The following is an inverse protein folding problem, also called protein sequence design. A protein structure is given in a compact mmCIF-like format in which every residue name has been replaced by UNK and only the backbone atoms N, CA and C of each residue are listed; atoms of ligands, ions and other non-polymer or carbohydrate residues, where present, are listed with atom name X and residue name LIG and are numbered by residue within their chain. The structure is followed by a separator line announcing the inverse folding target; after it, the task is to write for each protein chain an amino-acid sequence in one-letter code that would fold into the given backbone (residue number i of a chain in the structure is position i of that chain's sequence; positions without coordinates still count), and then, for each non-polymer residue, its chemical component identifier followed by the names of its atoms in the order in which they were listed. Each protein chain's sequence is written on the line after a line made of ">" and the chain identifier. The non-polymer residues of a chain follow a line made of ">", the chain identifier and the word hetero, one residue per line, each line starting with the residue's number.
data_IF_149694082832
#
_entry.id   IF_149694082832
#
_cell.length_a   1.000
_cell.length_b   1.000
_cell.length_c   1.000
_cell.angle_alpha   90.00
_cell.angle_beta   90.00
_cell.angle_gamma   90.00
#
_symmetry.space_group_name_H-M   'P 1'
#
loop_
_entity.id
_entity.type
_entity.pdbx_description
1 polymer ?
#
# COMPACT_ATOMS: atom_id res chain seq x y z
N UNK A 1 42.23 75.63 -6.88
CA UNK A 1 41.18 74.33 -6.00
C UNK A 1 40.24 74.32 -6.94
N UNK A 2 40.05 72.94 -7.88
CA UNK A 2 38.68 72.57 -8.12
C UNK A 2 37.99 71.45 -7.21
N UNK A 3 37.34 71.70 -6.86
CA UNK A 3 36.29 70.47 -6.37
C UNK A 3 35.13 69.58 -7.06
N UNK A 4 35.97 68.40 -6.74
CA UNK A 4 35.29 67.59 -7.77
C UNK A 4 34.18 66.46 -6.78
N UNK A 5 32.86 66.89 -7.29
CA UNK A 5 31.38 66.15 -6.23
C UNK A 5 31.26 64.96 -7.00
N UNK A 6 31.53 63.90 -6.43
CA UNK A 6 31.12 62.61 -6.38
C UNK A 6 29.69 62.21 -6.22
N UNK A 7 29.28 62.23 -8.15
CA UNK A 7 27.63 61.32 -7.52
C UNK A 7 27.42 59.93 -7.15
N UNK A 8 27.05 59.03 -5.75
CA UNK A 8 26.77 57.73 -5.39
C UNK A 8 25.32 57.52 -6.71
N UNK A 9 24.96 57.16 -7.29
CA UNK A 9 23.98 56.14 -8.01
C UNK A 9 24.08 54.80 -7.26
N UNK A 10 22.52 54.71 -6.32
CA UNK A 10 22.08 53.75 -5.36
C UNK A 10 21.98 53.03 -6.27
N UNK A 11 22.17 51.49 -6.64
CA UNK A 11 21.57 50.60 -7.19
C UNK A 11 20.46 50.19 -6.36
N UNK A 12 19.04 50.35 -6.71
CA UNK A 12 18.08 49.63 -5.97
C UNK A 12 18.19 48.54 -6.58
N UNK A 13 18.27 47.07 -5.45
CA UNK A 13 17.94 45.90 -6.13
C UNK A 13 16.16 45.71 -5.97
N UNK A 14 15.97 45.96 -6.91
CA UNK A 14 14.31 45.15 -7.18
C UNK A 14 14.80 43.42 -6.90
N UNK A 15 14.38 43.14 -5.78
CA UNK A 15 14.10 41.37 -5.61
C UNK A 15 12.72 41.77 -5.98
N UNK A 16 12.93 40.56 -7.20
CA UNK A 16 11.42 40.14 -7.70
C UNK A 16 11.27 39.30 -6.93
N UNK A 17 10.01 38.51 -7.11
CA UNK A 17 8.89 37.68 -5.97
C UNK A 17 9.88 36.39 -6.62
N UNK A 18 10.43 35.43 -5.86
CA UNK A 18 10.62 34.42 -6.01
C UNK A 18 9.54 33.47 -6.38
N UNK A 19 9.16 33.27 -7.72
CA UNK A 19 8.17 31.94 -7.43
C UNK A 19 8.55 30.82 -6.94
N UNK A 20 7.84 30.46 -6.24
CA UNK A 20 8.40 29.29 -5.24
C UNK A 20 7.89 28.32 -5.89
N UNK A 21 9.12 26.96 -6.11
CA UNK A 21 9.33 25.78 -6.94
C UNK A 21 7.97 24.87 -6.09
N UNK A 22 7.59 24.33 -7.10
CA UNK A 22 6.34 23.46 -6.49
C UNK A 22 7.35 22.44 -5.65
N UNK A 23 7.65 21.75 -4.19
CA UNK A 23 8.71 20.50 -3.64
C UNK A 23 7.79 19.51 -5.07
N UNK A 24 8.99 18.68 -5.30
CA UNK A 24 8.43 17.52 -5.88
C UNK A 24 8.58 16.36 -5.06
N UNK A 25 7.87 15.67 -4.99
CA UNK A 25 7.31 14.15 -3.67
C UNK A 25 7.38 13.13 -4.91
N UNK A 26 7.80 11.85 -4.75
CA UNK A 26 7.92 10.85 -5.31
C UNK A 26 7.17 9.32 -4.21
N UNK A 27 5.85 9.03 -5.27
CA UNK A 27 5.13 8.06 -4.45
C UNK A 27 5.40 6.54 -4.73
N UNK A 28 5.87 5.75 -3.79
CA UNK A 28 6.51 4.50 -3.79
C UNK A 28 5.09 3.89 -4.17
N UNK A 29 5.09 2.84 -4.80
CA UNK A 29 3.32 2.54 -5.38
C UNK A 29 3.88 1.08 -5.17
N UNK A 30 3.26 0.31 -6.57
CA UNK A 30 3.82 -1.65 -6.57
C UNK A 30 3.76 -1.55 -8.61
N UNK A 31 3.30 -2.98 -8.52
CA UNK A 31 3.55 -3.19 -10.19
C UNK A 31 2.32 -2.61 -10.61
N UNK A 32 2.61 -1.90 -12.16
CA UNK A 32 2.04 -1.51 -12.63
C UNK A 32 0.53 -1.76 -13.39
N UNK A 33 0.75 -3.81 -13.19
CA UNK A 33 -0.15 -4.34 -13.66
C UNK A 33 -1.43 -4.38 -12.61
N UNK A 34 -0.84 -3.78 -11.62
CA UNK A 34 -1.82 -3.79 -9.98
C UNK A 34 -3.05 -2.94 -9.95
N UNK A 35 -4.35 -3.12 -9.96
CA UNK A 35 -5.23 -2.28 -9.14
C UNK A 35 -4.64 -1.15 -8.33
N UNK A 36 -3.91 -1.74 -7.35
CA UNK A 36 -3.11 -0.60 -6.16
C UNK A 36 -2.39 0.89 -6.93
N UNK A 37 -0.97 0.44 -7.93
CA UNK A 37 -1.24 0.99 -8.76
C UNK A 37 -1.67 2.26 -9.69
N UNK A 38 -3.08 1.74 -9.93
CA UNK A 38 -3.72 2.95 -10.75
C UNK A 38 -4.43 3.87 -9.55
N UNK A 39 -4.25 3.16 -8.08
CA UNK A 39 -5.03 4.13 -7.22
C UNK A 39 -3.91 4.77 -6.86
N UNK A 40 -2.73 4.74 -6.83
CA UNK A 40 -1.48 6.05 -6.66
C UNK A 40 -1.45 7.01 -8.01
N UNK A 41 -1.85 6.58 -9.05
CA UNK A 41 -1.49 7.45 -10.12
C UNK A 41 -3.27 8.58 -9.59
N UNK A 42 -3.99 8.43 -9.28
CA UNK A 42 -5.53 9.22 -8.76
C UNK A 42 -4.77 9.89 -8.00
N UNK A 43 -4.19 9.64 -6.43
CA UNK A 43 -3.39 9.80 -5.70
C UNK A 43 -2.77 11.31 -6.41
N UNK A 44 -1.71 10.78 -7.08
CA UNK A 44 -0.75 12.03 -7.74
C UNK A 44 -1.25 12.90 -8.19
N UNK A 45 -2.38 12.68 -9.03
CA UNK A 45 -3.31 13.36 -9.60
C UNK A 45 -3.85 14.60 -8.86
N UNK A 46 -4.89 13.71 -7.83
CA UNK A 46 -4.98 14.44 -6.96
C UNK A 46 -4.37 15.76 -5.66
N UNK A 47 -2.73 14.78 -5.90
CA UNK A 47 -1.96 16.01 -4.68
C UNK A 47 -1.58 17.02 -5.95
N UNK A 48 -1.53 16.82 -7.08
CA UNK A 48 -1.26 17.86 -8.31
C UNK A 48 -1.83 19.25 -8.42
N UNK A 49 -3.04 18.26 -8.39
CA UNK A 49 -4.31 19.31 -8.61
C UNK A 49 -4.75 20.30 -6.96
N UNK A 50 -4.70 19.57 -6.17
CA UNK A 50 -5.12 20.44 -4.87
C UNK A 50 -4.40 20.94 -3.72
N UNK A 51 -2.83 20.06 -3.28
CA UNK A 51 -1.74 20.40 -2.96
C UNK A 51 -1.24 21.55 -3.27
N UNK A 52 -1.75 22.82 -3.15
CA UNK A 52 -0.32 23.81 -3.39
C UNK A 52 0.74 24.30 -3.23
N UNK A 53 1.60 24.01 -4.04
CA UNK A 53 2.93 24.13 -3.93
C UNK A 53 3.69 22.74 -3.58
N UNK A 54 3.13 21.61 -3.91
CA UNK A 54 3.48 20.54 -4.11
C UNK A 54 3.12 19.71 -5.29
N UNK A 55 4.23 19.17 -5.71
CA UNK A 55 3.92 18.11 -7.29
C UNK A 55 3.99 16.62 -7.16
N UNK A 56 3.55 15.46 -7.58
CA UNK A 56 3.81 13.94 -7.20
C UNK A 56 3.96 13.50 -8.91
N UNK A 57 4.79 12.42 -8.37
CA UNK A 57 4.93 11.35 -9.56
C UNK A 57 5.14 10.29 -8.45
N UNK A 58 3.71 8.88 -9.44
CA UNK A 58 4.21 7.86 -9.11
C UNK A 58 5.49 7.05 -9.73
N UNK A 59 5.67 5.88 -8.66
CA UNK A 59 6.98 5.02 -9.14
C UNK A 59 6.64 3.64 -8.90
N UNK A 60 6.71 2.85 -10.13
CA UNK A 60 6.50 1.50 -9.93
C UNK A 60 7.42 1.10 -9.18
N UNK A 61 7.32 0.05 -7.87
CA UNK A 61 8.10 -0.12 -6.79
C UNK A 61 7.89 -2.14 -6.83
N UNK A 62 8.75 -2.54 -6.10
CA UNK A 62 8.18 -4.13 -5.22
C UNK A 62 6.98 -3.87 -3.89
N UNK A 63 6.36 -2.96 -3.63
CA UNK A 63 5.58 -2.67 -2.35
C UNK A 63 6.07 -2.32 -1.80
N UNK A 64 5.48 -2.84 -0.45
CA UNK A 64 5.54 -2.47 0.84
C UNK A 64 7.01 -2.66 1.31
N UNK A 65 7.62 -3.15 1.75
CA UNK A 65 9.08 -3.50 2.05
C UNK A 65 10.38 -3.23 1.26
N UNK A 66 10.05 -2.83 -0.46
CA UNK A 66 10.77 -2.07 -1.28
C UNK A 66 10.65 -0.41 -0.85
N UNK A 67 9.23 0.03 -0.87
CA UNK A 67 9.06 1.02 -0.41
C UNK A 67 9.49 1.89 0.65
N UNK A 68 9.34 1.03 1.52
CA UNK A 68 10.28 1.43 3.37
C UNK A 68 11.65 1.16 2.65
N UNK A 69 12.12 0.31 2.03
CA UNK A 69 13.58 0.18 2.00
C UNK A 69 14.15 1.62 1.02
N UNK A 70 12.81 2.12 0.12
CA UNK A 70 13.87 3.46 -0.78
C UNK A 70 13.12 4.69 0.34
N UNK A 71 11.81 4.58 1.16
CA UNK A 71 11.77 5.93 1.86
C UNK A 71 13.35 5.96 3.01
N UNK A 72 13.60 5.28 3.85
CA UNK A 72 14.92 4.85 4.43
C UNK A 72 16.01 5.69 3.75
N UNK A 73 16.42 5.51 2.61
CA UNK A 73 17.25 5.89 1.73
C UNK A 73 16.54 7.52 1.18
N UNK A 74 15.57 8.15 0.87
CA UNK A 74 15.48 9.43 0.58
C UNK A 74 15.03 8.90 -1.05
N UNK A 75 14.62 8.19 -1.52
CA UNK A 75 14.28 6.88 -2.82
C UNK A 75 13.17 7.89 -3.60
N UNK A 76 11.90 7.72 -2.64
CA UNK A 76 11.10 7.95 -2.83
C UNK A 76 10.41 8.50 -1.35
N UNK A 77 9.42 9.90 -0.99
CA UNK A 77 8.82 10.54 -0.24
C UNK A 77 7.74 10.06 0.49
N UNK A 78 6.96 9.46 -0.21
CA UNK A 78 6.35 8.81 0.53
C UNK A 78 5.61 6.98 -0.01
N UNK A 79 4.95 6.36 0.57
CA UNK A 79 4.72 5.04 -0.52
C UNK A 79 3.19 4.10 0.22
N UNK A 80 2.96 3.04 -0.67
CA UNK A 80 2.17 2.43 -0.10
C UNK A 80 3.05 1.64 1.22
N UNK A 81 2.10 0.96 1.68
CA UNK A 81 2.67 0.04 2.59
C UNK A 81 1.17 -0.85 3.27
N UNK A 82 1.59 -2.04 3.81
CA UNK A 82 0.84 -2.38 4.62
C UNK A 82 0.67 -2.06 5.85
N UNK A 83 -0.33 -2.24 6.57
CA UNK A 83 -0.84 -2.25 8.07
C UNK A 83 0.33 -2.92 9.17
N UNK A 84 0.45 -3.99 8.63
CA UNK A 84 0.82 -5.49 9.67
C UNK A 84 2.89 -4.85 9.09
N UNK A 85 3.44 -4.90 8.44
CA UNK A 85 4.49 -4.74 8.16
C UNK A 85 4.82 -3.31 8.03
N UNK A 86 4.14 -2.25 8.17
CA UNK A 86 4.68 -0.72 8.94
C UNK A 86 4.75 -1.26 10.20
N UNK A 87 3.79 -1.89 10.69
CA UNK A 87 4.27 -2.33 12.34
C UNK A 87 5.35 -2.52 12.96
N UNK A 88 5.44 -4.05 12.24
CA UNK A 88 6.71 -4.43 12.24
C UNK A 88 8.26 -3.90 12.28
N UNK A 89 8.06 -2.61 10.55
CA UNK A 89 9.39 -1.88 10.75
C UNK A 89 9.43 -0.40 11.53
N UNK A 90 7.97 -0.15 12.05
CA UNK A 90 8.27 0.98 12.76
C UNK A 90 8.70 0.41 14.59
N UNK A 91 8.20 -1.16 14.81
CA UNK A 91 8.77 -1.60 16.04
C UNK A 91 10.15 -2.01 16.18
N UNK A 92 10.71 -2.42 14.56
CA UNK A 92 12.29 -2.90 14.14
C UNK A 92 12.06 -4.48 14.73
N UNK A 93 10.73 -5.42 14.21
CA UNK A 93 10.88 -6.38 14.47
C UNK A 93 10.49 -7.41 12.88
N UNK A 94 10.87 -8.83 13.49
CA UNK A 94 10.64 -9.22 11.72
C UNK A 94 11.62 -9.09 10.71
N UNK A 95 11.38 -8.57 9.58
CA UNK A 95 12.43 -8.45 8.40
C UNK A 95 13.03 -7.04 8.95
N UNK A 96 12.81 -6.45 9.83
CA UNK A 96 13.42 -4.88 10.24
C UNK A 96 14.13 -5.85 12.07
N UNK A 97 14.07 -6.49 12.08
CA UNK A 97 14.93 -6.60 13.73
C UNK A 97 15.88 -5.87 13.59
N UNK A 98 16.17 -5.01 14.17
CA UNK A 98 17.38 -4.35 14.93
C UNK A 98 17.84 -3.51 13.61
N UNK A 99 16.35 -2.86 12.97
CA UNK A 99 16.72 -1.86 12.25
C UNK A 99 15.49 -0.85 11.77
N UNK A 100 14.88 -0.83 13.28
CA UNK A 100 13.68 0.09 13.32
C UNK A 100 13.59 1.59 12.35
N UNK A 101 12.55 1.59 11.66
CA UNK A 101 11.95 2.42 10.96
C UNK A 101 11.19 3.51 11.24
N UNK A 102 11.46 4.55 11.42
CA UNK A 102 10.91 5.99 11.78
C UNK A 102 9.78 6.63 10.71
N UNK A 103 8.69 5.70 10.49
CA UNK A 103 7.54 5.89 9.66
C UNK A 103 6.35 6.48 10.39
N UNK A 104 5.64 7.02 9.59
CA UNK A 104 4.51 7.84 10.65
C UNK A 104 3.20 7.19 9.18
N UNK A 105 1.97 7.09 9.61
CA UNK A 105 0.48 7.08 8.76
C UNK A 105 0.28 8.26 7.93
N UNK A 106 0.00 8.45 7.09
CA UNK A 106 -0.53 9.03 6.54
C UNK A 106 -2.29 8.74 6.37
N UNK A 107 -2.81 7.75 5.40
CA UNK A 107 -3.93 7.15 5.86
C UNK A 107 -4.50 5.46 4.95
N UNK A 108 -5.36 4.77 5.59
CA UNK A 108 -5.25 3.80 5.33
C UNK A 108 -6.91 3.40 3.89
N UNK A 109 -6.51 3.38 3.10
CA UNK A 109 -7.44 3.11 2.03
C UNK A 109 -7.98 1.97 1.28
N UNK A 110 -7.70 0.64 2.21
CA UNK A 110 -8.55 -0.42 2.13
C UNK A 110 -8.31 -1.35 2.61
N UNK A 111 -9.03 -2.28 2.93
CA UNK A 111 -8.00 -3.82 3.68
C UNK A 111 -8.34 -4.27 2.09
N UNK A 112 -6.77 -5.38 2.46
CA UNK A 112 -6.72 -6.02 1.34
C UNK A 112 -6.75 -7.68 1.42
N UNK A 113 -7.98 -8.15 1.54
CA UNK A 113 -7.74 -9.58 1.68
C UNK A 113 -6.78 -10.29 0.46
N UNK A 114 -5.85 -11.31 1.00
CA UNK A 114 -4.66 -11.83 0.35
C UNK A 114 -5.32 -13.63 -0.30
N UNK A 115 -5.39 -13.45 -1.59
CA UNK A 115 -6.21 -14.09 -2.09
C UNK A 115 -5.09 -15.62 -2.65
N UNK A 116 -5.56 -16.62 -2.58
CA UNK A 116 -4.55 -17.37 -2.79
C UNK A 116 -5.30 -18.10 -3.99
N UNK A 117 -5.13 -17.76 -5.55
CA UNK A 117 -5.20 -18.12 -6.65
C UNK A 117 -4.92 -19.62 -7.29
N UNK A 118 -5.77 -20.12 -8.11
CA UNK A 118 -4.76 -21.04 -9.15
C UNK A 118 -5.67 -21.17 -10.32
N UNK A 119 -4.71 -22.06 -11.18
CA UNK A 119 -5.48 -21.98 -12.28
C UNK A 119 -6.30 -23.53 -12.16
N UNK A 120 -7.92 -23.51 -12.21
CA UNK A 120 -8.80 -24.80 -12.28
C UNK A 120 -8.04 -26.03 -12.89
N UNK A 121 -7.63 -25.99 -14.22
CA UNK A 121 -6.39 -27.08 -14.55
C UNK A 121 -5.60 -27.57 -13.46
N UNK A 122 -5.31 -27.19 -12.65
CA UNK A 122 -4.09 -27.30 -11.75
C UNK A 122 -4.10 -28.78 -10.99
N UNK A 123 -5.55 -28.89 -10.35
CA UNK A 123 -6.16 -29.69 -9.94
C UNK A 123 -5.88 -29.74 -8.52
N UNK A 124 -5.66 -28.34 -7.64
CA UNK A 124 -5.05 -28.12 -6.51
C UNK A 124 -6.80 -27.50 -5.58
N UNK A 125 -7.30 -28.61 -4.74
CA UNK A 125 -8.69 -28.18 -4.02
C UNK A 125 -8.63 -27.26 -2.66
N UNK A 126 -7.72 -27.05 -2.25
CA UNK A 126 -7.30 -26.32 -1.16
C UNK A 126 -6.12 -25.94 -0.61
N UNK A 127 -5.46 -25.36 0.28
CA UNK A 127 -4.07 -24.64 0.75
C UNK A 127 -3.48 -26.04 0.80
N UNK A 128 -3.58 -27.22 1.10
CA UNK A 128 -2.84 -28.44 1.44
C UNK A 128 -2.23 -28.82 0.59
N UNK A 129 -3.32 -29.22 -0.69
CA UNK A 129 -2.87 -29.15 -1.93
C UNK A 129 -1.67 -28.61 -2.68
N UNK A 130 -1.03 -27.16 -2.26
CA UNK A 130 -0.33 -27.03 -2.68
C UNK A 130 1.53 -27.20 -2.63
N UNK A 131 1.34 -28.80 -1.78
CA UNK A 131 2.69 -29.44 -1.51
C UNK A 131 3.15 -29.44 -2.81
N UNK A 132 4.29 -29.37 -3.09
CA UNK A 132 5.24 -29.75 -4.06
C UNK A 132 4.50 -28.51 -5.44
N UNK A 133 3.69 -27.87 -5.13
CA UNK A 133 2.75 -27.40 -6.53
C UNK A 133 3.96 -25.87 -6.92
N UNK A 134 3.90 -25.87 -7.87
CA UNK A 134 5.17 -24.58 -8.25
C UNK A 134 4.18 -23.27 -8.09
N UNK A 135 4.06 -22.46 -7.20
CA UNK A 135 3.65 -21.67 -6.83
C UNK A 135 3.96 -20.25 -6.07
N UNK A 136 3.66 -19.45 -6.32
CA UNK A 136 3.97 -17.82 -6.15
C UNK A 136 3.17 -17.42 -5.26
N UNK A 137 4.35 -16.84 -3.69
CA UNK A 137 3.81 -16.26 -2.68
C UNK A 137 3.42 -14.90 -2.79
N UNK A 138 3.79 -13.90 -3.46
CA UNK A 138 3.69 -12.65 -3.92
C UNK A 138 4.66 -12.02 -4.97
N UNK A 139 4.03 -11.10 -4.97
CA UNK A 139 5.31 -10.21 -5.33
C UNK A 139 6.58 -9.61 -5.00
N UNK A 140 7.65 -10.58 -5.48
CA UNK A 140 9.16 -10.04 -4.59
C UNK A 140 9.19 -8.77 -3.85
N UNK A 141 9.65 -9.02 -2.50
CA UNK A 141 9.63 -7.46 -1.98
C UNK A 141 8.82 -7.13 -1.22
N UNK A 142 7.73 -7.67 -1.31
CA UNK A 142 6.26 -7.66 -0.79
C UNK A 142 5.89 -7.81 0.32
N UNK A 143 4.58 -7.48 1.00
CA UNK A 143 4.41 -7.86 2.02
C UNK A 143 3.67 -9.33 1.90
N UNK A 144 2.92 -8.89 0.88
CA UNK A 144 2.41 -10.25 0.59
C UNK A 144 3.24 -11.43 0.88
N UNK A 145 4.32 -11.35 0.03
CA UNK A 145 5.14 -12.43 0.08
C UNK A 145 5.84 -13.20 0.89
N UNK A 146 6.04 -12.11 2.10
CA UNK A 146 6.39 -12.05 3.14
C UNK A 146 5.46 -12.82 4.27
N UNK A 147 4.18 -11.94 4.28
CA UNK A 147 2.77 -12.46 4.86
C UNK A 147 2.40 -14.15 4.64
N UNK A 148 2.75 -14.25 3.36
CA UNK A 148 2.18 -15.85 2.47
C UNK A 148 3.17 -16.88 3.41
N UNK A 149 4.50 -16.29 3.19
CA UNK A 149 5.52 -17.15 3.83
C UNK A 149 5.27 -17.49 5.39
N UNK A 150 5.44 -16.64 6.10
CA UNK A 150 4.91 -16.71 7.63
C UNK A 150 3.14 -17.48 8.02
N UNK A 151 1.98 -17.62 7.23
CA UNK A 151 1.14 -18.16 7.57
C UNK A 151 1.29 -19.49 7.17
N UNK A 152 2.19 -19.59 5.47
CA UNK A 152 2.60 -21.21 5.25
C UNK A 152 3.05 -21.74 6.23
N UNK A 153 4.15 -21.20 7.44
CA UNK A 153 4.96 -21.34 8.06
C UNK A 153 4.01 -21.85 9.51
N UNK A 154 3.20 -20.73 9.68
CA UNK A 154 2.28 -20.98 10.89
C UNK A 154 1.41 -22.34 11.01
N UNK A 155 0.79 -22.26 9.21
CA UNK A 155 -0.24 -23.55 9.29
C UNK A 155 0.21 -24.80 8.91
N UNK A 156 1.71 -24.84 8.83
CA UNK A 156 2.41 -26.16 8.19
C UNK A 156 2.26 -26.35 6.61
N UNK A 157 2.14 -25.26 6.33
CA UNK A 157 1.51 -25.81 4.45
C UNK A 157 3.14 -25.22 3.78
N UNK A 158 3.38 -25.98 2.82
CA UNK A 158 4.09 -25.72 1.79
C UNK A 158 3.97 -25.72 0.39
N UNK A 159 4.78 -25.06 -0.21
CA UNK A 159 4.80 -25.33 -2.44
C UNK A 159 6.14 -24.70 -2.56
N UNK A 160 6.31 -25.12 -3.93
CA UNK A 160 7.50 -24.54 -4.41
C UNK A 160 7.50 -23.39 -5.19
N UNK A 161 7.90 -22.82 -4.55
CA UNK A 161 8.28 -20.72 -4.56
C UNK A 161 8.41 -21.01 -5.47
N UNK A 162 8.06 -20.13 -6.55
CA UNK A 162 8.42 -19.40 -7.73
C UNK A 162 8.25 -18.07 -7.40
N UNK A 163 9.45 -16.92 -7.58
CA UNK A 163 9.40 -15.65 -7.18
C UNK A 163 9.61 -14.94 -8.77
N UNK A 164 9.15 -13.65 -8.64
CA UNK A 164 9.10 -12.44 -9.64
C UNK A 164 8.47 -11.30 -9.61
N UNK A 165 8.71 -10.52 -10.60
CA UNK A 165 7.75 -9.57 -10.44
C UNK A 165 5.71 -10.23 -10.90
N UNK A 166 5.07 -8.90 -10.69
CA UNK A 166 3.66 -9.58 -11.25
C UNK A 166 3.54 -9.92 -12.58
N UNK A 167 3.74 -9.11 -13.28
CA UNK A 167 3.77 -9.07 -15.21
C UNK A 167 4.45 -10.33 -15.39
N UNK A 168 5.75 -11.16 -14.57
CA UNK A 168 6.06 -11.92 -15.32
C UNK A 168 5.52 -13.43 -14.73
N UNK A 169 4.79 -13.39 -13.70
CA UNK A 169 4.25 -14.19 -12.53
C UNK A 169 2.72 -14.51 -13.50
N UNK A 170 2.28 -13.26 -13.79
CA UNK A 170 0.71 -13.35 -14.70
C UNK A 170 1.05 -14.40 -15.82
N UNK A 171 2.21 -13.90 -16.85
CA UNK A 171 2.55 -14.46 -18.02
C UNK A 171 2.85 -15.92 -17.53
N UNK A 172 3.65 -16.26 -16.62
CA UNK A 172 3.98 -17.54 -16.34
C UNK A 172 2.59 -18.43 -15.69
N UNK A 173 1.83 -17.89 -15.14
CA UNK A 173 0.32 -18.81 -14.85
C UNK A 173 -0.30 -18.83 -16.25
N UNK A 174 -0.58 -18.24 -17.31
CA UNK A 174 -1.32 -17.82 -18.49
C UNK A 174 -0.44 -18.67 -19.23
N UNK A 175 1.05 -19.08 -18.99
CA UNK A 175 1.81 -20.33 -19.94
C UNK A 175 1.83 -21.89 -19.41
N UNK A 176 1.13 -21.85 -18.06
CA UNK A 176 1.16 -23.32 -17.52
C UNK A 176 2.35 -23.41 -16.28
N UNK A 177 3.38 -22.59 -16.20
CA UNK A 177 4.87 -22.56 -16.10
C UNK A 177 4.19 -22.31 -14.34
N UNK A 178 3.88 -21.60 -13.64
CA UNK A 178 2.98 -21.57 -12.70
C UNK A 178 1.78 -21.68 -12.20
N UNK A 179 1.64 -22.42 -11.66
CA UNK A 179 -0.16 -23.39 -10.97
C UNK A 179 -0.79 -21.80 -10.67
N UNK A 180 -0.34 -20.87 -9.96
CA UNK A 180 -1.26 -19.93 -9.39
C UNK A 180 -0.07 -19.05 -8.55
N UNK A 181 -0.87 -17.83 -7.95
CA UNK A 181 -0.30 -17.15 -6.53
C UNK A 181 -0.88 -16.54 -5.41
N UNK A 182 -0.51 -15.94 -4.17
CA UNK A 182 -1.32 -14.99 -4.00
C UNK A 182 -1.19 -13.49 -4.40
N UNK A 183 -2.60 -13.29 -4.42
CA UNK A 183 -2.21 -11.32 -4.43
C UNK A 183 -3.42 -10.94 -3.30
N UNK A 184 -2.95 -10.18 -3.22
CA UNK A 184 -3.78 -9.11 -2.29
C UNK A 184 -4.93 -8.41 -3.35
N UNK A 185 -6.37 -8.58 -3.14
CA UNK A 185 -7.19 -7.89 -3.21
C UNK A 185 -7.64 -6.72 -3.20
N UNK A 186 -8.76 -5.83 -3.12
CA UNK A 186 -8.94 -4.83 -2.63
C UNK A 186 -10.85 -4.90 -1.78
N UNK A 187 -10.97 -4.86 -1.26
CA UNK A 187 -12.07 -4.64 -0.08
C UNK A 187 -12.92 -6.28 -0.76
N UNK A 188 -13.77 -6.25 -1.12
CA UNK A 188 -14.22 -7.83 -1.80
C UNK A 188 -14.05 -8.15 -3.06
N UNK A 189 -12.79 -7.66 -4.03
CA UNK A 189 -12.65 -7.81 -5.51
C UNK A 189 -11.55 -8.41 -5.32
N UNK A 190 -11.02 -9.41 -6.07
CA UNK A 190 -9.66 -9.57 -7.11
C UNK A 190 -9.43 -8.85 -7.64
N UNK A 191 -7.79 -8.61 -7.56
CA UNK A 191 -6.81 -7.53 -8.22
C UNK A 191 -7.31 -7.59 -9.76
N UNK A 192 -7.01 -6.67 -10.45
CA UNK A 192 -7.23 -6.48 -12.00
C UNK A 192 -6.16 -7.37 -12.51
N UNK A 193 -4.90 -7.93 -11.86
CA UNK A 193 -3.94 -8.58 -12.19
C UNK A 193 -4.38 -9.88 -12.19
N UNK A 194 -5.36 -10.55 -11.39
CA UNK A 194 -6.13 -11.79 -11.20
C UNK A 194 -7.12 -11.60 -12.14
N UNK A 195 -7.74 -10.87 -12.37
CA UNK A 195 -8.80 -10.56 -14.03
C UNK A 195 -7.88 -11.00 -14.90
N UNK A 196 -7.26 -10.24 -15.30
CA UNK A 196 -6.18 -10.36 -16.39
C UNK A 196 -5.90 -12.18 -16.46
N UNK A 197 -5.38 -12.83 -15.80
CA UNK A 197 -5.31 -14.56 -15.65
C UNK A 197 -6.52 -15.17 -15.93
N UNK A 198 -7.69 -14.63 -15.04
CA UNK A 198 -8.82 -14.94 -15.65
C UNK A 198 -9.48 -14.97 -16.95
N UNK A 199 -8.85 -13.96 -18.00
CA UNK A 199 -9.40 -13.60 -19.34
C UNK A 199 -8.43 -14.75 -20.52
N UNK A 200 -7.12 -16.16 -19.83
CA UNK A 200 -6.89 -16.60 -20.44
C UNK A 200 -7.14 -17.87 -20.29
N UNK A 201 -7.66 -18.18 -18.94
CA UNK A 201 -7.82 -19.86 -18.12
C UNK A 201 -8.95 -19.53 -17.49
N UNK A 202 -9.59 -20.57 -16.96
CA UNK A 202 -10.16 -20.62 -15.25
C UNK A 202 -9.56 -20.54 -14.63
N UNK A 203 -10.22 -19.91 -13.30
CA UNK A 203 -9.44 -19.48 -11.81
C UNK A 203 -9.86 -20.19 -10.83
N UNK A 204 -9.57 -20.67 -9.68
CA UNK A 204 -9.74 -21.13 -8.41
C UNK A 204 -9.29 -20.15 -7.26
N UNK A 205 -9.91 -20.09 -5.96
CA UNK A 205 -9.80 -18.96 -4.76
C UNK A 205 -9.24 -20.47 -3.93
N UNK A 206 -8.47 -20.16 -3.49
CA UNK A 206 -7.99 -21.61 -2.40
C UNK A 206 -8.12 -20.58 -0.97
N UNK A 207 -9.81 -21.02 -0.20
CA UNK A 207 -9.69 -20.17 0.69
C UNK A 207 -9.72 -20.96 2.41
N UNK A 208 -9.28 -20.66 3.34
CA UNK A 208 -9.20 -21.12 4.53
C UNK A 208 -9.97 -21.84 5.44
N UNK A 209 -9.82 -23.36 5.78
CA UNK A 209 -10.42 -23.28 6.70
C UNK A 209 -10.95 -23.31 7.94
N UNK A 210 -12.16 -23.54 8.35
CA UNK A 210 -12.34 -23.18 9.77
C UNK A 210 -11.06 -23.14 11.00
N UNK A 211 -10.59 -24.50 10.87
CA UNK A 211 -9.59 -24.74 11.69
C UNK A 211 -8.22 -23.78 11.34
N UNK A 212 -7.91 -23.57 9.96
CA UNK A 212 -6.98 -22.26 9.78
C UNK A 212 -7.06 -20.78 10.22
N UNK A 213 -8.41 -20.55 9.75
CA UNK A 213 -8.54 -19.30 10.21
C UNK A 213 -8.70 -18.97 11.79
N UNK A 214 -8.93 -20.18 12.52
CA UNK A 214 -8.85 -20.00 14.16
C UNK A 214 -7.30 -20.03 14.40
N UNK A 215 -6.79 -20.80 13.80
CA UNK A 215 -5.27 -21.08 13.97
C UNK A 215 -4.44 -19.60 14.11
N UNK A 216 -4.63 -18.77 12.93
CA UNK A 216 -4.33 -17.60 11.93
C UNK A 216 -5.02 -16.26 13.37
N UNK A 217 -6.19 -16.52 13.60
CA UNK A 217 -6.69 -15.83 14.71
C UNK A 217 -5.65 -15.52 15.82
N UNK A 218 -5.37 -16.83 16.34
CA UNK A 218 -4.53 -16.72 17.47
C UNK A 218 -2.94 -16.55 17.61
N UNK A 219 -2.60 -16.81 16.48
CA UNK A 219 -0.86 -16.89 16.62
C UNK A 219 -0.62 -15.50 15.38
N UNK A 220 -0.96 -15.29 14.78
CA UNK A 220 -0.75 -13.78 13.87
C UNK A 220 -1.98 -13.18 14.33
N UNK A 221 -1.97 -12.20 15.22
CA UNK A 221 -3.06 -10.98 15.88
C UNK A 221 -2.68 -9.80 15.10
N UNK A 222 -1.93 -9.71 14.32
CA UNK A 222 -1.73 -8.35 13.01
C UNK A 222 -2.24 -8.52 11.93
N UNK A 223 -2.83 -9.84 11.62
CA UNK A 223 -3.64 -10.20 10.78
C UNK A 223 -5.11 -9.97 10.76
N UNK A 224 -5.97 -9.79 9.95
CA UNK A 224 -7.14 -10.19 9.92
C UNK A 224 -7.59 -11.42 9.29
N UNK A 225 -8.32 -12.01 9.82
CA UNK A 225 -9.20 -13.18 9.10
C UNK A 225 -10.27 -12.72 8.94
N UNK A 226 -10.97 -12.66 7.10
CA UNK A 226 -12.08 -12.03 6.60
C UNK A 226 -13.18 -13.09 5.69
N UNK A 227 -14.29 -12.99 5.73
CA UNK A 227 -15.34 -13.56 4.72
C UNK A 227 -15.30 -12.91 3.47
N UNK A 228 -14.89 -13.59 2.64
CA UNK A 228 -15.68 -12.65 0.94
C UNK A 228 -16.74 -13.71 0.48
N UNK A 229 -17.87 -12.78 0.71
CA UNK A 229 -19.23 -13.17 -0.52
C UNK A 229 -18.55 -13.94 -1.90
N UNK A 230 -20.05 -14.80 -2.23
CA UNK A 230 -19.56 -15.00 -3.39
C UNK A 230 -20.20 -13.42 -4.29
N UNK A 231 -18.64 -13.98 -5.57
CA UNK A 231 -18.96 -12.91 -6.33
C UNK A 231 -17.96 -12.05 -6.30
N UNK A 232 -16.92 -12.59 -5.90
CA UNK A 232 -15.30 -11.35 -5.65
C UNK A 232 -15.01 -11.19 -7.44
N UNK A 233 -15.44 -12.76 -7.91
CA UNK A 233 -15.37 -12.80 -9.49
C UNK A 233 -16.20 -13.42 -10.13
N UNK A 234 -16.43 -13.83 -11.16
CA UNK A 234 -17.81 -14.63 -11.64
C UNK A 234 -17.18 -15.85 -11.39
N UNK A 235 -17.97 -16.52 -11.09
CA UNK A 235 -17.84 -18.24 -10.70
C UNK A 235 -17.02 -18.40 -9.19
N UNK A 236 -16.52 -17.50 -9.08
CA UNK A 236 -15.66 -18.00 -7.17
C UNK A 236 -16.97 -17.79 -6.50
N UNK A 237 -17.11 -19.09 -5.47
CA UNK A 237 -18.05 -18.84 -4.34
C UNK A 237 -17.47 -18.21 -3.07
N UNK A 238 -18.12 -18.12 -2.06
CA UNK A 238 -17.63 -17.44 -0.69
C UNK A 238 -16.29 -18.35 -0.41
N UNK A 239 -15.29 -17.55 0.71
CA UNK A 239 -14.14 -18.51 0.94
C UNK A 239 -13.75 -17.46 2.43
N UNK A 240 -12.97 -17.89 2.97
CA UNK A 240 -12.48 -17.09 3.96
C UNK A 240 -10.82 -16.87 3.59
N UNK A 241 -10.21 -15.90 4.04
CA UNK A 241 -8.78 -15.93 3.82
C UNK A 241 -7.81 -14.55 4.94
N UNK A 242 -7.06 -14.90 4.47
CA UNK A 242 -6.61 -13.61 5.87
C UNK A 242 -6.17 -12.31 4.75
N UNK A 243 -6.21 -11.28 5.68
CA UNK A 243 -6.17 -9.80 5.11
C UNK A 243 -5.46 -8.92 6.04
N UNK A 244 -5.32 -7.55 5.74
CA UNK A 244 -4.16 -6.66 6.50
C UNK A 244 -4.73 -5.47 5.30
N UNK A 245 -4.69 -4.14 6.67
CA UNK A 245 -4.97 -2.85 5.85
C UNK A 245 -4.13 -2.48 5.13
N UNK A 246 -4.50 -1.57 4.03
CA UNK A 246 -3.26 -0.69 3.06
C UNK A 246 -3.40 0.58 3.03
N UNK A 247 -2.19 1.17 3.47
CA UNK A 247 -2.04 2.48 3.45
C UNK A 247 -1.11 3.21 2.86
N UNK A 248 -1.13 4.33 3.24
CA UNK A 248 0.39 5.06 3.03
C UNK A 248 0.64 5.79 4.15
N UNK A 249 2.35 5.30 3.86
CA UNK A 249 3.30 6.24 5.06
C UNK A 249 4.01 7.17 4.46
N UNK A 250 4.74 7.81 5.19
CA UNK A 250 5.73 8.55 4.57
C UNK A 250 7.12 8.59 6.39
N UNK A 251 8.16 9.17 5.74
CA UNK A 251 8.85 8.90 7.35
C UNK A 251 8.36 9.93 7.88
N UNK A 252 8.85 9.84 9.71
CA UNK A 252 8.80 11.16 10.21
C UNK A 252 9.37 12.43 10.14
N UNK A 253 10.41 12.45 8.81
CA UNK A 253 11.23 13.70 8.48
C UNK A 253 10.28 14.71 7.96
N UNK A 254 8.90 14.16 7.16
CA UNK A 254 8.38 15.06 6.50
C UNK A 254 7.89 15.68 6.20
N UNK A 255 8.01 17.14 5.67
CA UNK A 255 7.43 18.46 6.29
C UNK A 255 5.89 18.10 7.05
N UNK A 256 5.37 18.55 7.34
CA UNK A 256 4.51 18.67 8.43
C UNK A 256 2.87 19.07 7.89
N UNK A 257 3.98 20.24 6.93
CA UNK A 257 2.42 21.59 6.40
C UNK A 257 2.53 20.50 4.97
N UNK A 258 3.05 19.79 4.39
CA UNK A 258 2.90 19.15 2.92
C UNK A 258 2.43 17.44 3.61
N UNK A 259 2.69 16.84 4.78
CA UNK A 259 1.58 15.95 5.18
C UNK A 259 0.30 16.28 5.14
N UNK A 260 -0.02 17.71 5.84
CA UNK A 260 -1.61 17.78 5.85
C UNK A 260 -2.20 18.37 4.89
N UNK A 261 -1.02 19.10 3.47
CA UNK A 261 -1.69 19.30 2.55
C UNK A 261 -1.78 18.19 1.95
N UNK A 262 -1.42 17.25 1.59
CA UNK A 262 -1.28 15.41 1.09
C UNK A 262 -2.97 14.79 1.65
N UNK A 263 -3.17 14.79 2.51
CA UNK A 263 -4.13 13.99 3.65
C UNK A 263 -5.10 15.20 3.40
N UNK A 264 -5.45 16.57 3.38
CA UNK A 264 -6.19 17.27 2.72
C UNK A 264 -6.63 17.08 1.59
N UNK A 265 -6.23 17.28 0.76
CA UNK A 265 -6.63 16.79 -0.70
C UNK A 265 -6.99 15.17 -0.63
N UNK A 266 -6.82 14.15 -0.20
CA UNK A 266 -7.07 12.83 -0.02
C UNK A 266 -8.26 12.75 0.12
N UNK A 267 -8.45 13.30 1.39
CA UNK A 267 -9.71 13.10 2.07
C UNK A 267 -11.11 14.21 1.34
N UNK A 268 -10.68 14.82 0.80
CA UNK A 268 -11.22 16.28 0.02
C UNK A 268 -11.82 15.49 -1.42
N UNK A 269 -11.57 14.27 -1.26
CA UNK A 269 -11.68 13.71 -2.90
C UNK A 269 -13.49 12.90 -2.73
N UNK A 270 -13.94 13.57 -3.89
CA UNK A 270 -15.47 12.61 -3.68
C UNK A 270 -15.51 12.16 -4.81
N UNK A 271 -14.30 11.29 -5.86
CA UNK A 271 -14.59 10.60 -7.16
C UNK A 271 -13.47 9.99 -7.66
N UNK A 272 -12.63 10.75 -7.60
CA UNK A 272 -10.84 10.20 -8.47
C UNK A 272 -10.51 9.10 -7.97
N UNK A 273 -10.44 8.70 -6.38
CA UNK A 273 -10.12 7.43 -5.73
C UNK A 273 -11.08 6.19 -5.95
N UNK A 274 -12.26 6.66 -6.18
CA UNK A 274 -13.42 5.18 -6.26
C UNK A 274 -13.24 4.96 -7.97
N UNK A 275 -13.16 6.02 -9.18
CA UNK A 275 -13.09 5.90 -10.14
C UNK A 275 -11.84 4.83 -10.62
N UNK A 276 -10.95 4.98 -9.86
CA UNK A 276 -9.30 4.62 -9.97
C UNK A 276 -9.15 3.11 -9.59
N UNK A 277 -9.87 2.98 -8.42
CA UNK A 277 -10.42 1.57 -7.50
C UNK A 277 -11.91 1.42 -7.14
N UNK A 278 -12.98 1.17 -7.62
CA UNK A 278 -14.15 1.00 -6.99
C UNK A 278 -14.74 0.24 -5.87
N UNK A 279 -13.83 -0.47 -5.35
CA UNK A 279 -13.22 -1.04 -4.19
C UNK A 279 -13.54 -0.48 -2.78
N UNK A 280 -13.32 1.10 -3.37
CA UNK A 280 -13.32 1.92 -2.42
C UNK A 280 -13.92 3.04 -2.27
N UNK A 281 -15.29 3.17 -3.44
CA UNK A 281 -15.92 3.96 -3.51
C UNK A 281 -16.84 4.63 -2.38
N UNK A 282 -17.39 3.94 -1.62
CA UNK A 282 -18.10 3.98 -0.50
C UNK A 282 -17.11 3.53 0.65
N UNK A 283 -15.96 3.57 0.95
CA UNK A 283 -15.37 3.79 2.38
C UNK A 283 -14.96 5.41 2.71
N UNK A 284 -15.25 5.19 4.39
CA UNK A 284 -14.78 6.66 5.40
C UNK A 284 -13.02 6.18 5.37
N UNK A 285 -12.33 7.04 3.76
CA UNK A 285 -11.12 6.32 4.67
C UNK A 285 -10.61 7.32 5.85
N UNK A 286 -11.14 8.31 6.58
CA UNK A 286 -10.79 8.67 7.57
C UNK A 286 -10.88 7.88 9.06
N UNK A 287 -12.39 7.25 9.11
CA UNK A 287 -13.04 5.93 9.63
C UNK A 287 -11.44 4.59 9.52
N UNK A 288 -11.75 4.19 8.78
CA UNK A 288 -10.64 2.92 7.84
C UNK A 288 -9.04 3.48 8.59
N UNK A 289 -9.30 4.63 8.43
CA UNK A 289 -7.09 4.67 8.92
C UNK A 289 -7.42 4.87 10.54
N UNK A 290 -8.20 5.28 11.16
CA UNK A 290 -8.26 4.93 12.40
C UNK A 290 -8.82 3.67 12.63
N UNK A 291 -9.19 2.63 11.86
CA UNK A 291 -10.03 1.26 12.70
C UNK A 291 -8.75 0.52 12.05
N UNK A 292 -7.88 0.84 11.27
CA UNK A 292 -6.82 -0.23 10.71
C UNK A 292 -4.84 0.38 10.85
N UNK A 293 -5.07 1.12 10.95
CA UNK A 293 -3.91 1.93 11.05
C UNK A 293 -2.93 1.50 12.38
N UNK A 294 -1.84 1.04 12.41
CA UNK A 294 -0.97 0.11 13.59
C UNK A 294 0.23 1.60 13.96
N UNK A 295 0.85 1.77 13.09
CA UNK A 295 1.71 3.08 13.67
C UNK A 295 1.50 4.41 13.56
N UNK A 296 1.95 5.66 14.38
CA UNK A 296 1.25 6.87 15.09
C UNK A 296 0.77 7.24 13.63
N UNK A 297 0.18 8.36 13.73
CA UNK A 297 0.11 9.20 12.52
C UNK A 297 1.02 10.33 12.48
N UNK A 298 1.31 10.55 10.92
CA UNK A 298 2.02 12.09 10.94
C UNK A 298 1.58 12.84 11.90
N UNK A 299 2.70 14.13 12.24
CA UNK A 299 1.76 15.61 13.28
C UNK A 299 0.68 15.99 11.68
N UNK A 300 1.47 16.16 10.83
CA UNK A 300 0.22 17.08 9.62
C UNK A 300 -1.12 16.40 9.09
N UNK A 301 -1.08 14.66 9.23
CA UNK A 301 -2.11 14.38 8.93
C UNK A 301 -3.10 13.99 10.68
N UNK A 302 -2.62 13.66 11.67
CA UNK A 302 -3.05 14.18 13.02
C UNK A 302 -4.03 15.58 13.22
N UNK A 303 -2.95 16.25 12.59
CA UNK A 303 -3.73 17.68 12.38
C UNK A 303 -4.97 18.04 11.63
N UNK A 304 -5.29 17.14 10.31
CA UNK A 304 -6.32 17.16 9.90
C UNK A 304 -7.62 16.35 10.54
N UNK A 305 -7.01 14.87 10.88
CA UNK A 305 -7.76 14.40 11.75
C UNK A 305 -8.71 15.16 13.15
N UNK A 306 -8.03 16.04 13.63
CA UNK A 306 -8.31 16.53 14.98
C UNK A 306 -9.25 18.10 14.55
N UNK A 307 -8.93 18.92 13.05
CA UNK A 307 -9.70 19.90 13.23
C UNK A 307 -10.85 19.38 12.42
N UNK A 308 -10.92 17.75 12.00
CA UNK A 308 -12.20 17.77 11.01
C UNK A 308 -13.02 16.71 12.37
N UNK A 309 -12.49 16.81 13.56
CA UNK A 309 -13.43 16.51 14.67
C UNK A 309 -13.23 14.93 15.29
N UNK A 310 -12.45 13.92 14.69
CA UNK A 310 -12.15 12.41 14.73
C UNK A 310 -11.39 12.50 15.80
N UNK A 311 -11.72 11.74 16.43
CA UNK A 311 -10.74 11.21 18.26
C UNK A 311 -9.55 10.16 17.49
N UNK A 312 -8.37 10.35 17.56
CA UNK A 312 -7.43 9.67 17.24
C UNK A 312 -6.98 8.85 18.15
N UNK A 313 -7.35 7.02 18.19
CA UNK A 313 -7.08 6.24 19.51
C UNK A 313 -5.65 6.61 19.90
N UNK A 314 -4.90 5.96 21.22
CA UNK A 314 -3.98 6.36 21.61
C UNK A 314 -2.49 5.78 20.65
N UNK A 315 -2.59 4.36 20.16
CA UNK A 315 -1.94 3.89 19.21
C UNK A 315 -1.27 5.00 17.87
N UNK A 316 -2.47 5.43 17.60
CA UNK A 316 -1.95 6.30 16.56
C UNK A 316 -1.64 7.73 16.48
N UNK A 317 -1.88 7.97 18.28
CA UNK A 317 -1.16 9.84 18.12
C UNK A 317 0.10 10.12 18.12
N UNK A 318 0.46 10.96 17.18
CA UNK A 318 1.73 11.03 17.11
C UNK A 318 2.96 10.97 18.15
N UNK A 319 3.78 10.83 18.37
CA UNK A 319 5.03 10.75 19.82
C UNK A 319 5.74 12.55 19.33
N UNK A 320 5.59 12.82 20.91
CA UNK A 320 5.81 14.22 21.31
C UNK A 320 7.68 14.39 20.35
#
# INVERSE_FOLDING_TARGET
>A
MKTILGALTGATLLAGPALAQDQELLIGSTSASSSHYGYFVAVGELINENAEGLSASVVETGATLDNIKRMSRDQVDLGLVTTNTAQHAYAGTDDFEGNQQDLRMLWVYTNAPQNAIVRADAGVEDLEGLDGVRFNPGIRGSSTEATTEAVFDTLGLSADFARGSTTDIVSAIKDNRVSGYVKSGSGQKLDGSTMDIATATDIEVLGLSDEQAETLRDEMPDLSVVDIPEGAAEGVPAYKTWAFGVGVAAPASMDEEAAYKIVSAIMADESAQANAMASIGDADLAQMTLDYGTIPLHPGAARWFEENGYDIPEKLQPEE
#
